data_IF_486732441546
#
_entry.id   IF_486732441546
#
_cell.length_a   1.000
_cell.length_b   1.000
_cell.length_c   1.000
_cell.angle_alpha   90.00
_cell.angle_beta   90.00
_cell.angle_gamma   90.00
#
_symmetry.space_group_name_H-M   'P 1'
#
loop_
_entity.id
_entity.type
_entity.pdbx_description
1 polymer ?
#
# COMPACT_ATOMS: atom_id res chain seq x y z
N UNK A 1 -23.51 34.25 -1.03
CA UNK A 1 -24.80 33.31 -1.96
C UNK A 1 -23.79 32.58 -2.97
N UNK A 2 -23.41 31.36 -2.60
CA UNK A 2 -22.99 30.81 -3.23
C UNK A 2 -23.43 30.69 -4.56
N UNK A 3 -22.48 30.44 -5.47
CA UNK A 3 -22.88 30.96 -6.74
C UNK A 3 -22.71 29.22 -7.32
N UNK A 4 -23.76 28.58 -8.48
CA UNK A 4 -24.17 27.70 -8.88
C UNK A 4 -23.09 26.77 -9.27
N UNK A 5 -21.86 27.69 -9.85
CA UNK A 5 -20.79 26.86 -10.42
C UNK A 5 -20.18 26.28 -8.95
N UNK A 6 -20.13 27.21 -8.03
CA UNK A 6 -19.54 27.13 -6.85
C UNK A 6 -19.57 25.77 -5.84
N UNK A 7 -21.15 25.52 -5.95
CA UNK A 7 -22.24 24.35 -5.40
C UNK A 7 -21.46 22.89 -6.12
N UNK A 8 -21.62 23.39 -7.74
CA UNK A 8 -21.24 21.89 -8.15
C UNK A 8 -19.78 21.46 -8.30
N UNK A 9 -18.86 22.69 -8.05
CA UNK A 9 -17.51 22.32 -7.98
C UNK A 9 -17.19 22.05 -6.89
N UNK A 10 -17.93 21.97 -5.34
CA UNK A 10 -17.88 21.73 -3.86
C UNK A 10 -18.74 19.98 -4.42
N UNK A 11 -19.71 19.67 -5.13
CA UNK A 11 -20.07 18.10 -4.91
C UNK A 11 -19.27 17.84 -5.60
N UNK A 12 -18.45 18.12 -6.74
CA UNK A 12 -17.34 17.03 -7.78
C UNK A 12 -16.06 16.72 -6.30
N UNK A 13 -15.81 17.66 -6.06
CA UNK A 13 -14.67 17.49 -5.26
C UNK A 13 -15.47 16.47 -3.75
N UNK A 14 -16.10 16.58 -3.25
CA UNK A 14 -16.85 15.68 -2.33
C UNK A 14 -16.99 14.46 -2.86
N UNK A 15 -17.70 14.40 -4.04
CA UNK A 15 -17.63 12.89 -5.00
C UNK A 15 -16.04 12.19 -5.06
N UNK A 16 -14.94 13.21 -5.49
CA UNK A 16 -14.20 12.61 -5.58
C UNK A 16 -13.20 12.31 -3.94
N UNK A 17 -13.33 12.98 -3.34
CA UNK A 17 -12.76 12.39 -1.89
C UNK A 17 -13.43 11.25 -1.83
N UNK A 18 -14.84 11.33 -1.92
CA UNK A 18 -15.55 10.25 -1.25
C UNK A 18 -15.10 8.74 -2.23
N UNK A 19 -14.42 9.07 -3.21
CA UNK A 19 -14.06 8.02 -4.67
C UNK A 19 -12.60 7.90 -4.57
N UNK A 20 -12.08 8.63 -3.75
CA UNK A 20 -10.54 8.41 -3.21
C UNK A 20 -10.38 7.07 -1.92
N UNK A 21 -9.84 6.30 -1.78
CA UNK A 21 -9.46 4.87 -1.39
C UNK A 21 -7.96 4.99 -0.58
N UNK A 22 -7.50 6.20 -1.42
CA UNK A 22 -5.42 7.06 -0.71
C UNK A 22 -5.56 6.04 0.83
N UNK A 23 -6.35 6.78 1.87
CA UNK A 23 -6.08 6.65 2.94
C UNK A 23 -6.06 4.70 3.45
N UNK A 24 -7.15 4.05 2.68
CA UNK A 24 -7.19 2.63 2.85
C UNK A 24 -6.22 2.47 2.44
N UNK A 25 -6.02 2.27 1.57
CA UNK A 25 -4.71 1.45 -0.05
C UNK A 25 -3.43 1.78 0.99
N UNK A 26 -2.89 2.50 1.66
CA UNK A 26 -1.84 3.35 2.61
C UNK A 26 -2.12 2.12 3.85
N UNK A 27 -2.70 2.61 4.83
CA UNK A 27 -3.45 1.83 5.74
C UNK A 27 -2.98 0.27 6.06
N UNK A 28 -3.74 -0.23 4.34
CA UNK A 28 -3.34 -1.96 4.33
C UNK A 28 -2.28 -2.05 3.91
N UNK A 29 -1.15 -1.38 3.39
CA UNK A 29 -0.18 -1.75 2.79
C UNK A 29 0.99 -1.19 4.51
N UNK A 30 0.31 -0.63 5.28
CA UNK A 30 1.34 -0.08 6.70
C UNK A 30 1.06 -0.94 7.35
N UNK A 31 -0.01 -1.81 7.42
CA UNK A 31 -0.26 -3.12 8.05
C UNK A 31 0.94 -4.23 7.74
N UNK A 32 0.61 -4.66 6.37
CA UNK A 32 1.21 -5.68 5.76
C UNK A 32 2.60 -5.39 5.58
N UNK A 33 3.48 -4.36 5.70
CA UNK A 33 4.85 -3.92 5.61
C UNK A 33 5.09 -4.19 7.46
N UNK A 34 4.24 -3.70 8.69
CA UNK A 34 4.74 -3.97 9.67
C UNK A 34 4.54 -5.31 10.28
N UNK A 35 3.36 -6.21 9.12
CA UNK A 35 4.08 -7.85 9.25
C UNK A 35 5.15 -8.53 8.86
N UNK A 36 5.27 -7.66 7.75
CA UNK A 36 6.61 -8.62 7.23
C UNK A 36 7.68 -7.94 8.15
N UNK A 37 7.67 -6.78 8.53
CA UNK A 37 9.42 -6.01 9.70
C UNK A 37 8.86 -7.12 10.76
N UNK A 38 7.92 -7.74 11.24
CA UNK A 38 8.10 -9.13 12.26
C UNK A 38 8.44 -9.80 11.68
N UNK A 39 7.79 -10.16 10.77
CA UNK A 39 8.11 -11.75 10.29
C UNK A 39 10.25 -11.98 9.65
N UNK A 40 10.51 -10.31 9.65
CA UNK A 40 11.57 -10.10 9.32
C UNK A 40 12.90 -10.70 10.48
N UNK A 41 12.58 -10.56 11.31
CA UNK A 41 13.47 -11.03 13.06
C UNK A 41 12.99 -12.65 13.07
N UNK A 42 12.40 -13.28 12.10
CA UNK A 42 11.75 -14.70 12.39
C UNK A 42 12.56 -15.28 10.70
N UNK A 43 13.59 -15.96 11.19
CA UNK A 43 14.46 -16.55 10.34
C UNK A 43 14.03 -17.96 9.66
N UNK A 44 13.16 -18.34 10.51
CA UNK A 44 12.61 -19.93 9.80
C UNK A 44 12.46 -20.09 8.26
N UNK A 45 12.54 -21.22 7.92
CA UNK A 45 12.06 -21.70 6.95
C UNK A 45 10.89 -21.47 6.41
N UNK A 46 9.82 -21.79 7.63
CA UNK A 46 8.48 -22.01 7.42
C UNK A 46 7.84 -20.81 7.41
N UNK A 47 8.79 -19.25 7.99
CA UNK A 47 7.99 -18.09 8.00
C UNK A 47 7.66 -18.10 6.86
N UNK A 48 9.42 -18.10 5.69
CA UNK A 48 9.62 -17.60 3.95
C UNK A 48 8.51 -18.24 3.61
N UNK A 49 7.36 -18.77 3.51
CA UNK A 49 6.26 -19.35 2.55
C UNK A 49 4.88 -18.62 2.66
N UNK A 50 4.67 -18.52 4.27
CA UNK A 50 3.41 -17.81 4.49
C UNK A 50 3.44 -15.92 3.80
N UNK A 51 5.31 -15.40 4.21
CA UNK A 51 5.18 -14.01 3.95
C UNK A 51 4.98 -13.75 2.40
N UNK A 52 5.39 -14.96 1.01
CA UNK A 52 4.79 -14.63 0.14
C UNK A 52 3.78 -14.27 -0.41
N UNK A 53 2.59 -14.76 0.56
CA UNK A 53 1.29 -14.93 0.39
C UNK A 53 0.88 -13.30 0.40
N UNK A 54 1.50 -12.69 1.18
CA UNK A 54 0.89 -10.96 1.76
C UNK A 54 0.48 -10.58 1.14
N UNK A 55 1.48 -10.41 -0.39
CA UNK A 55 0.80 -9.68 -1.55
C UNK A 55 -0.65 -9.94 -1.81
N UNK A 56 -0.78 -11.08 -2.16
CA UNK A 56 -1.72 -11.43 -2.64
C UNK A 56 -2.99 -11.37 -1.75
N UNK A 57 -3.01 -11.78 -0.70
CA UNK A 57 -3.89 -11.14 0.55
C UNK A 57 -3.91 -9.99 0.79
N UNK A 58 -3.26 -8.86 0.28
CA UNK A 58 -3.44 -7.49 0.22
C UNK A 58 -4.26 -7.15 -0.74
N UNK A 59 -3.80 -7.52 -1.33
CA UNK A 59 -4.72 -7.25 -2.77
C UNK A 59 -6.17 -7.18 -3.27
N UNK A 60 -6.20 -8.85 -2.58
CA UNK A 60 -7.55 -9.85 -2.24
C UNK A 60 -8.32 -8.80 -1.27
N UNK A 61 -7.79 -8.56 -0.25
CA UNK A 61 -8.49 -7.78 0.57
C UNK A 61 -9.12 -6.36 -0.04
N UNK A 62 -8.26 -5.58 -0.45
CA UNK A 62 -8.60 -4.45 -0.75
C UNK A 62 -9.36 -4.75 -2.15
N UNK A 63 -9.74 -5.25 -3.23
CA UNK A 63 -10.37 -5.88 -4.26
C UNK A 63 -11.63 -5.94 -3.45
N UNK A 64 -11.94 -6.72 -2.37
CA UNK A 64 -13.17 -7.37 -1.49
C UNK A 64 -13.58 -5.90 -1.03
N UNK A 65 -13.05 -4.92 -0.43
CA UNK A 65 -13.36 -3.89 0.28
C UNK A 65 -13.91 -2.60 -0.72
N UNK A 66 -12.96 -2.54 -1.87
CA UNK A 66 -13.83 -1.53 -3.01
C UNK A 66 -14.79 -2.52 -3.78
N UNK A 67 -15.21 -4.01 -3.88
CA UNK A 67 -16.19 -4.25 -4.54
C UNK A 67 -17.57 -4.52 -3.90
N UNK A 68 -17.50 -4.71 -2.45
CA UNK A 68 -18.48 -4.41 -1.14
C UNK A 68 -18.99 -3.03 -1.27
N UNK A 69 -17.90 -1.91 -1.37
CA UNK A 69 -18.09 -0.36 -1.12
C UNK A 69 -19.34 -0.10 -2.45
N UNK A 70 -18.28 -0.76 -4.19
CA UNK A 70 -19.10 -0.51 -5.15
C UNK A 70 -20.79 -1.26 -5.26
N UNK A 71 -20.93 -2.07 -4.58
CA UNK A 71 -22.29 -2.72 -4.05
C UNK A 71 -23.43 -2.01 -3.89
N UNK A 72 -22.95 -1.51 -2.43
CA UNK A 72 -23.57 -0.86 -1.17
C UNK A 72 -23.64 0.39 -1.64
N UNK A 73 -22.91 1.89 -2.56
CA UNK A 73 -23.48 3.24 -2.66
C UNK A 73 -23.46 2.99 -3.86
N UNK A 74 -23.90 1.85 -5.19
CA UNK A 74 -24.09 2.30 -6.13
C UNK A 74 -23.11 2.72 -7.08
N UNK A 75 -21.82 3.18 -6.82
CA UNK A 75 -20.97 4.50 -7.46
C UNK A 75 -19.54 3.40 -8.20
N UNK A 76 -19.75 2.95 -9.24
CA UNK A 76 -19.16 2.36 -9.98
C UNK A 76 -17.32 2.47 -9.57
N UNK A 77 -16.66 1.92 -8.93
CA UNK A 77 -15.16 1.92 -8.85
C UNK A 77 -14.70 2.19 -9.85
N UNK A 78 -13.18 2.63 -10.05
CA UNK A 78 -12.70 3.14 -11.05
C UNK A 78 -11.54 1.65 -11.40
N UNK A 79 -11.14 1.18 -12.48
CA UNK A 79 -10.35 0.34 -12.80
C UNK A 79 -9.10 0.49 -12.16
N UNK A 80 -8.98 0.15 -10.72
CA UNK A 80 -7.93 0.53 -9.72
C UNK A 80 -7.36 -0.45 -9.82
N UNK A 81 -7.55 -1.67 -10.43
CA UNK A 81 -6.10 -2.81 -10.95
C UNK A 81 -6.13 -3.33 -9.68
N UNK A 82 -6.33 -3.47 -8.47
CA UNK A 82 -6.64 -4.51 -7.68
C UNK A 82 -6.64 -6.00 -7.79
N UNK A 83 -7.86 -5.97 -8.58
CA UNK A 83 -8.13 -7.79 -8.58
C UNK A 83 -6.88 -8.40 -9.66
N UNK A 84 -6.31 -7.35 -10.54
CA UNK A 84 -5.59 -8.01 -11.39
C UNK A 84 -4.36 -7.72 -10.63
N UNK A 85 -3.88 -6.91 -9.91
CA UNK A 85 -2.49 -6.81 -8.48
C UNK A 85 -2.87 -8.33 -7.48
N UNK A 86 -3.84 -8.57 -7.58
CA UNK A 86 -4.51 -9.72 -6.82
C UNK A 86 -3.80 -11.19 -7.57
N UNK A 87 -4.38 -11.16 -8.48
CA UNK A 87 -4.22 -11.93 -9.76
C UNK A 87 -2.38 -12.52 -9.90
N UNK A 88 -1.84 -11.23 -10.20
CA UNK A 88 -0.09 -11.01 -10.34
C UNK A 88 0.37 -11.54 -9.46
N UNK A 89 0.20 -11.44 -7.88
CA UNK A 89 0.96 -11.59 -7.01
C UNK A 89 0.29 -12.78 -6.50
N UNK A 90 -0.87 -13.43 -6.64
CA UNK A 90 -0.77 -15.08 -6.44
C UNK A 90 -0.10 -15.61 -7.33
N UNK A 91 -0.01 -15.36 -8.96
CA UNK A 91 1.00 -15.89 -9.76
C UNK A 91 2.01 -16.08 -9.62
N UNK A 92 2.85 -14.83 -9.11
CA UNK A 92 4.17 -14.63 -8.38
C UNK A 92 4.94 -15.56 -7.18
N UNK A 93 3.62 -16.07 -6.28
CA UNK A 93 3.61 -16.91 -5.38
C UNK A 93 3.81 -17.99 -5.56
N UNK A 94 2.84 -18.37 -6.53
CA UNK A 94 2.68 -20.11 -7.09
C UNK A 94 3.51 -20.42 -7.73
N UNK A 95 4.13 -19.67 -9.14
CA UNK A 95 5.01 -19.93 -10.16
C UNK A 95 6.34 -20.58 -9.64
N UNK A 96 7.17 -21.13 -10.07
CA UNK A 96 8.32 -21.48 -9.69
C UNK A 96 9.62 -20.03 -9.61
N UNK A 97 9.69 -19.67 -11.29
CA UNK A 97 10.27 -18.42 -11.48
C UNK A 97 9.73 -17.18 -10.39
N UNK A 98 8.16 -17.35 -10.20
CA UNK A 98 7.73 -15.82 -9.66
C UNK A 98 7.92 -15.91 -8.17
N UNK A 99 8.16 -17.44 -7.36
CA UNK A 99 8.59 -17.41 -6.36
C UNK A 99 10.08 -17.37 -6.22
N UNK A 100 11.25 -17.80 -7.22
CA UNK A 100 12.36 -17.12 -6.76
C UNK A 100 12.46 -15.52 -6.60
N UNK A 101 11.75 -15.01 -7.37
CA UNK A 101 11.90 -13.87 -7.76
C UNK A 101 11.68 -12.98 -6.57
N UNK A 102 10.58 -13.52 -5.65
CA UNK A 102 10.12 -13.59 -4.28
C UNK A 102 11.24 -13.26 -3.30
N UNK A 103 12.06 -14.27 -3.15
CA UNK A 103 13.07 -15.08 -2.68
C UNK A 103 14.23 -14.32 -2.46
N UNK A 104 14.11 -13.74 -3.76
CA UNK A 104 15.28 -12.37 -3.89
C UNK A 104 15.01 -11.05 -3.35
N UNK A 105 13.97 -10.68 -3.99
CA UNK A 105 13.83 -9.38 -3.95
C UNK A 105 12.54 -9.14 -2.88
N UNK A 106 11.93 -10.38 -2.28
CA UNK A 106 10.93 -10.14 -1.12
C UNK A 106 9.84 -9.83 -1.98
N UNK A 107 8.60 -9.93 -0.57
CA UNK A 107 7.10 -9.58 -0.83
C UNK A 107 6.81 -7.93 -0.89
N UNK A 108 7.88 -7.49 -0.53
CA UNK A 108 7.80 -6.20 -0.63
C UNK A 108 7.76 -5.16 -1.70
N UNK A 109 8.60 -5.72 -2.44
CA UNK A 109 9.00 -4.83 -4.13
C UNK A 109 7.39 -5.37 -4.57
N UNK A 110 6.73 -6.52 -4.19
CA UNK A 110 5.23 -6.71 -5.16
C UNK A 110 4.12 -5.65 -4.43
N UNK A 111 4.42 -5.68 -3.66
CA UNK A 111 3.59 -4.04 -2.77
C UNK A 111 3.58 -2.84 -2.94
N UNK A 112 5.60 -2.91 -3.11
CA UNK A 112 5.47 -1.36 -4.00
C UNK A 112 5.39 -1.25 -5.21
N UNK A 113 5.37 -2.09 -5.86
CA UNK A 113 4.81 -2.07 -7.51
C UNK A 113 3.40 -1.81 -7.37
N UNK A 114 2.84 -2.32 -6.83
CA UNK A 114 1.07 -2.23 -6.72
C UNK A 114 0.83 -1.05 -6.55
N UNK A 115 1.29 -0.32 -5.38
CA UNK A 115 1.33 0.69 -4.81
C UNK A 115 2.12 2.09 -5.86
N UNK A 116 2.96 2.16 -6.89
CA UNK A 116 3.25 2.22 -7.27
C UNK A 116 2.18 2.64 -9.14
N UNK A 117 1.67 1.34 -9.32
CA UNK A 117 0.44 1.12 -10.18
C UNK A 117 -0.42 2.04 -9.88
N UNK A 118 -0.84 1.54 -8.28
CA UNK A 118 -2.29 2.38 -7.90
C UNK A 118 -1.96 4.07 -7.85
N UNK A 119 -0.94 4.10 -7.51
CA UNK A 119 -0.69 5.57 -7.00
C UNK A 119 -0.91 6.49 -9.01
N UNK A 120 0.32 5.69 -9.88
CA UNK A 120 0.46 6.51 -10.88
C UNK A 120 -1.48 6.73 -11.80
N UNK A 121 -2.43 4.97 -11.86
CA UNK A 121 -3.55 5.56 -11.87
C UNK A 121 -4.38 6.91 -11.22
N UNK A 122 -4.23 6.77 -10.01
CA UNK A 122 -5.16 7.70 -9.24
C UNK A 122 -4.03 9.05 -9.24
N UNK A 123 -3.32 9.19 -9.78
CA UNK A 123 -1.79 10.26 -9.94
C UNK A 123 -1.95 11.21 -8.58
N UNK A 124 -1.56 10.29 -7.65
CA UNK A 124 -0.76 10.05 -6.34
C UNK A 124 0.17 10.29 -5.67
N UNK A 125 0.85 11.15 -5.77
CA UNK A 125 2.46 11.21 -5.45
C UNK A 125 3.23 10.76 -4.19
N UNK A 126 1.75 10.59 -3.28
CA UNK A 126 1.97 9.79 -1.68
C UNK A 126 1.88 8.47 -2.35
N UNK A 127 1.07 8.20 -3.16
CA UNK A 127 1.11 6.46 -3.16
C UNK A 127 2.17 6.00 -3.92
N UNK A 128 2.74 6.46 -5.48
CA UNK A 128 3.31 6.19 -6.13
C UNK A 128 5.39 6.61 -5.39
N UNK A 129 5.32 7.65 -4.50
CA UNK A 129 6.54 7.57 -3.59
C UNK A 129 6.88 6.67 -2.46
N UNK A 130 5.68 6.46 -2.27
CA UNK A 130 6.10 5.42 -0.86
C UNK A 130 6.22 3.74 -1.46
N UNK A 131 5.57 3.61 -2.69
CA UNK A 131 5.61 2.36 -3.50
C UNK A 131 6.91 2.21 -4.09
N UNK A 132 8.08 2.97 -4.39
CA UNK A 132 9.37 3.44 -4.98
C UNK A 132 9.93 3.19 -3.85
N UNK A 133 10.22 3.32 -2.72
CA UNK A 133 10.69 3.47 -1.49
C UNK A 133 10.67 1.86 -1.08
N UNK A 134 9.28 1.44 -0.83
CA UNK A 134 9.11 0.13 -0.56
C UNK A 134 9.72 -0.99 -1.24
N UNK A 135 10.22 -0.61 -3.43
CA UNK A 135 10.56 -1.12 -4.02
C UNK A 135 11.76 -1.49 -3.80
N UNK A 136 12.48 -0.26 -3.03
CA UNK A 136 14.05 -0.22 -2.54
C UNK A 136 14.43 -0.99 -1.55
N UNK A 137 13.59 -0.23 -0.22
CA UNK A 137 14.06 -0.97 0.80
C UNK A 137 13.52 -2.84 1.01
N UNK A 138 12.80 -2.96 0.45
CA UNK A 138 12.34 -4.44 0.64
C UNK A 138 13.27 -5.59 0.40
N UNK A 139 14.21 -5.64 -1.29
CA UNK A 139 15.16 -6.16 -1.28
C UNK A 139 16.60 -6.45 -0.57
N UNK A 140 16.70 -5.06 -0.18
CA UNK A 140 18.12 -4.69 0.88
C UNK A 140 17.67 -5.29 2.06
N UNK A 141 16.22 -4.96 2.97
CA UNK A 141 16.17 -6.00 3.90
C UNK A 141 16.61 -7.34 3.62
N UNK A 142 16.05 -7.87 2.23
CA UNK A 142 15.67 -9.24 2.72
C UNK A 142 16.83 -10.19 2.23
N UNK A 143 18.11 -8.96 1.66
CA UNK A 143 19.10 -9.75 1.27
C UNK A 143 20.08 -9.55 2.02
N UNK A 144 19.78 -9.16 3.28
CA UNK A 144 20.51 -8.24 4.69
C UNK A 144 21.59 -7.33 3.94
N UNK A 145 21.53 -7.21 3.59
CA UNK A 145 22.03 -5.38 2.98
C UNK A 145 21.67 -4.61 4.10
N UNK A 146 20.95 -3.97 4.34
CA UNK A 146 20.62 -3.04 5.90
C UNK A 146 21.19 -4.00 6.78
N UNK A 147 20.90 -5.11 7.42
CA UNK A 147 21.96 -5.92 8.37
C UNK A 147 23.43 -5.60 8.22
N UNK A 148 23.81 -5.89 7.25
CA UNK A 148 25.51 -5.52 7.06
C UNK A 148 26.06 -4.29 7.26
N UNK A 149 25.24 -3.44 6.31
CA UNK A 149 25.96 -2.04 6.33
C UNK A 149 25.11 -0.82 7.32
N UNK A 150 23.66 -1.30 7.62
CA UNK A 150 23.06 -0.29 8.71
C UNK A 150 23.21 -0.57 10.10
N UNK A 151 24.09 -0.52 10.64
CA UNK A 151 23.89 -1.59 11.92
C UNK A 151 23.80 -0.64 13.43
N UNK A 152 23.64 0.63 12.82
CA UNK A 152 23.26 1.73 13.71
C UNK A 152 21.71 1.45 13.52
N UNK A 153 21.12 1.06 13.25
CA UNK A 153 19.57 0.99 13.14
C UNK A 153 19.33 -0.40 14.57
N UNK A 154 20.33 -1.00 15.03
CA UNK A 154 20.09 -2.17 15.98
C UNK A 154 20.20 -3.71 15.28
N UNK A 155 20.17 -4.38 15.98
CA UNK A 155 20.18 -6.01 15.79
C UNK A 155 19.69 -6.33 14.58
N UNK A 156 18.93 -5.95 14.30
CA UNK A 156 17.71 -6.36 13.11
C UNK A 156 17.46 -5.43 11.84
N UNK A 157 18.31 -4.51 11.58
CA UNK A 157 18.45 -3.45 10.72
C UNK A 157 17.20 -3.54 9.68
N UNK A 158 17.18 -4.59 9.01
CA UNK A 158 16.39 -5.11 8.08
C UNK A 158 15.15 -4.55 8.19
N UNK A 159 14.12 -5.77 9.44
CA UNK A 159 12.91 -5.08 9.75
C UNK A 159 13.00 -3.88 10.24
N UNK A 160 13.87 -3.08 11.11
CA UNK A 160 13.79 -2.06 11.10
C UNK A 160 13.72 -1.20 9.96
N UNK A 161 13.99 -0.75 8.66
CA UNK A 161 13.97 -0.77 7.78
C UNK A 161 12.41 -0.87 7.19
N UNK A 162 12.09 -1.55 7.23
CA UNK A 162 10.49 -1.98 6.63
C UNK A 162 9.49 -1.32 8.30
N UNK A 163 10.10 -1.27 9.26
CA UNK A 163 9.50 -0.50 10.42
C UNK A 163 9.44 0.36 10.07
N UNK A 164 10.50 1.60 9.89
CA UNK A 164 9.90 2.87 9.55
C UNK A 164 9.68 3.16 8.32
N UNK A 165 9.39 2.15 6.96
CA UNK A 165 8.41 2.15 5.62
C UNK A 165 7.14 2.55 6.50
N UNK A 166 6.73 0.99 6.97
CA UNK A 166 5.18 0.58 7.76
C UNK A 166 5.19 2.45 8.65
N UNK A 167 5.77 3.16 9.57
CA UNK A 167 5.36 4.46 9.99
C UNK A 167 5.52 5.32 9.14
N UNK A 168 6.07 5.19 7.92
CA UNK A 168 5.92 6.71 7.01
C UNK A 168 4.16 6.64 6.39
N UNK A 169 3.99 5.37 6.05
CA UNK A 169 3.17 4.88 5.40
C UNK A 169 1.82 4.75 6.50
N UNK A 170 2.17 4.57 7.82
CA UNK A 170 0.75 5.49 8.78
C UNK A 170 0.75 6.42 8.37
N UNK A 171 1.74 7.31 8.79
CA UNK A 171 1.75 8.84 8.80
C UNK A 171 0.97 9.36 7.46
N UNK A 172 1.24 8.70 6.46
CA UNK A 172 0.91 9.44 5.23
C UNK A 172 -1.19 8.83 4.98
N UNK A 173 -1.28 7.53 5.82
CA UNK A 173 -2.50 7.23 5.70
C UNK A 173 -2.98 7.79 6.80
N UNK A 174 -3.17 8.83 7.78
CA UNK A 174 -3.89 9.02 9.00
C UNK A 174 -3.65 10.79 7.98
N UNK A 175 -2.87 11.18 7.62
CA UNK A 175 -2.95 12.49 6.77
C UNK A 175 -3.73 12.22 5.55
N UNK A 176 -3.90 11.68 4.68
CA UNK A 176 -4.92 11.15 4.08
C UNK A 176 -6.27 11.45 4.34
N UNK A 177 -6.55 10.59 5.03
CA UNK A 177 -7.81 10.16 6.24
C UNK A 177 -8.13 11.86 6.76
N UNK A 178 -7.39 12.37 7.49
CA UNK A 178 -7.51 13.92 7.79
C UNK A 178 -8.16 14.60 6.77
N UNK A 179 -7.18 14.63 5.38
CA UNK A 179 -7.89 15.32 4.24
C UNK A 179 -8.99 15.13 3.89
N UNK A 180 -9.20 14.06 3.63
CA UNK A 180 -10.71 13.29 3.17
C UNK A 180 -11.77 13.42 4.14
N UNK A 181 -11.55 13.61 5.54
CA UNK A 181 -12.74 13.89 6.82
C UNK A 181 -12.95 15.40 6.59
N UNK A 182 -11.49 16.46 5.99
CA UNK A 182 -11.83 17.86 5.91
C UNK A 182 -12.66 18.15 4.88
N UNK A 183 -12.63 17.20 3.89
CA UNK A 183 -13.39 17.80 2.46
C UNK A 183 -15.14 17.17 3.01
N UNK A 184 -15.15 15.90 3.50
CA UNK A 184 -16.36 15.65 3.76
C UNK A 184 -17.14 16.66 4.51
N UNK A 185 -16.73 17.07 5.91
CA UNK A 185 -17.18 18.43 7.19
C UNK A 185 -16.95 19.62 5.87
N UNK A 186 -16.68 19.92 4.98
CA UNK A 186 -17.03 21.18 4.24
C UNK A 186 -15.99 22.28 4.62
N UNK A 187 -14.60 21.99 5.35
CA UNK A 187 -13.38 23.22 5.76
C UNK A 187 -13.07 23.46 4.40
N UNK A 188 -12.39 24.24 4.17
CA UNK A 188 -11.85 24.91 3.26
C UNK A 188 -10.48 24.36 3.37
N UNK A 189 -10.24 23.41 2.17
CA UNK A 189 -8.83 22.62 1.66
C UNK A 189 -7.80 23.48 1.69
N UNK A 190 -6.72 23.32 2.62
CA UNK A 190 -5.58 23.59 2.91
C UNK A 190 -4.64 23.64 1.86
#
# INVERSE_FOLDING_TARGET
>A
MVTVPEYVDALRRRQRAARHTGSLVLAVHAAAVAVLAVAQVDWGLASWRWQNLVPAVVYVVLWAVVRLRERVTGMGGGRDGFGVMAAFALALALLPFGYLLLLMAGPGVVLGAGLVVVGVRQRSALLWGHGLVLAVVSPLARLGTLDNHAWFLGPHAGATGLGLVALALVVAATRALAAERAVLAGAPAA
#
